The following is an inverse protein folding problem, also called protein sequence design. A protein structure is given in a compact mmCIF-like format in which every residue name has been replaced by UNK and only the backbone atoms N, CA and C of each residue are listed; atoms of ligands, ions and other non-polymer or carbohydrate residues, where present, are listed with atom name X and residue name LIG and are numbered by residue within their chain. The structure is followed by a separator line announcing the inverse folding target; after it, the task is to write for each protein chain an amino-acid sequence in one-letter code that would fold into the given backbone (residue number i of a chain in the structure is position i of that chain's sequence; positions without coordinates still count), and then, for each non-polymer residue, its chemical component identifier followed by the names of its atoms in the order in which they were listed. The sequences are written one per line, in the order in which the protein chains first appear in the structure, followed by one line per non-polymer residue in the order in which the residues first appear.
data_IF_994342391593
#
_entry.id   IF_994342391593
#
_cell.length_a   1.000
_cell.length_b   1.000
_cell.length_c   1.000
_cell.angle_alpha   90.00
_cell.angle_beta   90.00
_cell.angle_gamma   90.00
#
_symmetry.space_group_name_H-M   'P 1'
#
loop_
_entity.id
_entity.type
_entity.pdbx_description
1 polymer ?
#
# COMPACT_ATOMS: atom_id res chain seq x y z
N UNK A 1 -22.78 -18.34 -10.69
CA UNK A 1 -21.94 -18.08 -9.64
C UNK A 1 -22.62 -17.83 -8.00
N UNK A 2 -22.26 -18.31 -7.09
CA UNK A 2 -23.18 -18.18 -5.97
C UNK A 2 -22.01 -17.79 -5.05
N UNK A 3 -22.02 -16.81 -3.95
CA UNK A 3 -21.07 -16.67 -2.64
C UNK A 3 -22.51 -16.24 -1.42
N UNK A 4 -21.76 -16.83 -0.56
CA UNK A 4 -22.19 -16.58 0.74
C UNK A 4 -20.84 -16.63 2.22
N UNK A 5 -21.32 -16.14 3.02
CA UNK A 5 -20.78 -15.88 4.64
C UNK A 5 -21.12 -17.08 5.01
N UNK A 6 -19.91 -17.46 5.59
CA UNK A 6 -20.34 -18.98 6.46
C UNK A 6 -19.27 -18.69 7.45
N UNK A 7 -19.27 -18.51 9.01
CA UNK A 7 -18.76 -17.48 10.34
C UNK A 7 -18.14 -16.46 9.39
N UNK A 8 -16.64 -16.75 10.03
CA UNK A 8 -15.48 -15.84 9.33
C UNK A 8 -15.03 -16.37 8.05
N UNK A 9 -15.85 -17.01 7.30
CA UNK A 9 -15.06 -16.62 5.75
C UNK A 9 -16.08 -16.52 4.43
N UNK A 10 -15.30 -16.42 3.73
CA UNK A 10 -16.17 -16.56 2.24
C UNK A 10 -16.32 -17.89 1.29
N UNK A 11 -17.59 -18.08 1.26
CA UNK A 11 -17.63 -19.16 0.66
C UNK A 11 -18.06 -18.93 -1.13
N UNK A 12 -17.20 -19.31 -2.16
CA UNK A 12 -17.96 -18.82 -3.16
C UNK A 12 -17.51 -20.42 -4.36
N UNK A 13 -18.78 -20.43 -5.27
CA UNK A 13 -18.78 -21.84 -6.09
C UNK A 13 -18.67 -20.85 -7.42
N UNK A 14 -17.24 -20.90 -7.98
CA UNK A 14 -16.92 -20.37 -9.59
C UNK A 14 -18.22 -21.14 -10.52
N UNK A 15 -18.22 -20.56 -11.43
CA UNK A 15 -19.11 -20.80 -12.55
C UNK A 15 -18.37 -22.45 -12.96
N UNK A 16 -19.17 -23.86 -13.39
CA UNK A 16 -18.85 -24.78 -14.01
C UNK A 16 -18.20 -25.52 -12.55
N UNK A 17 -17.65 -25.27 -11.82
CA UNK A 17 -16.84 -26.16 -10.46
C UNK A 17 -18.24 -26.67 -9.94
N UNK A 18 -18.59 -28.01 -10.12
CA UNK A 18 -19.92 -27.57 -8.74
C UNK A 18 -19.54 -29.30 -8.60
N UNK A 19 -18.28 -30.23 -8.51
CA UNK A 19 -18.20 -30.84 -7.56
C UNK A 19 -17.28 -30.43 -6.75
N UNK A 20 -16.57 -31.79 -5.81
CA UNK A 20 -16.11 -31.48 -4.66
C UNK A 20 -14.44 -31.33 -4.98
N UNK A 21 -14.23 -32.17 -6.09
CA UNK A 21 -13.33 -32.58 -6.29
C UNK A 21 -12.21 -32.09 -7.57
N UNK A 22 -12.99 -31.19 -7.92
CA UNK A 22 -12.82 -29.47 -9.44
C UNK A 22 -12.72 -28.85 -8.19
N UNK A 23 -13.08 -28.51 -6.97
CA UNK A 23 -12.87 -27.21 -6.03
C UNK A 23 -11.52 -27.81 -5.07
N UNK A 24 -11.49 -28.89 -4.59
CA UNK A 24 -9.92 -29.47 -4.06
C UNK A 24 -8.78 -28.97 -5.39
N UNK A 25 -9.28 -29.61 -6.49
CA UNK A 25 -7.93 -28.85 -7.45
C UNK A 25 -7.78 -27.93 -7.74
N UNK A 26 -8.28 -26.81 -7.17
CA UNK A 26 -8.12 -24.92 -6.77
C UNK A 26 -7.19 -24.91 -6.20
N UNK A 27 -7.20 -25.93 -5.25
CA UNK A 27 -6.64 -25.32 -3.29
C UNK A 27 -5.18 -24.62 -3.66
N UNK A 28 -4.83 -23.68 -2.96
CA UNK A 28 -3.79 -23.15 -2.91
C UNK A 28 -3.48 -22.48 -4.52
N UNK A 29 -4.55 -21.84 -5.67
CA UNK A 29 -4.26 -20.59 -6.48
C UNK A 29 -4.63 -19.95 -5.80
N UNK A 30 -4.58 -18.98 -6.16
CA UNK A 30 -4.20 -17.22 -6.31
C UNK A 30 -5.36 -16.97 -6.99
N UNK A 31 -6.84 -15.77 -5.73
CA UNK A 31 -7.63 -14.95 -6.61
C UNK A 31 -7.20 -13.67 -6.83
N UNK A 32 -7.45 -13.21 -8.38
CA UNK A 32 -6.46 -12.32 -8.65
C UNK A 32 -7.98 -11.40 -9.37
N UNK A 33 -8.39 -10.08 -9.02
CA UNK A 33 -9.16 -9.42 -9.67
C UNK A 33 -8.97 -8.33 -10.52
N UNK A 34 -9.03 -8.02 -11.67
CA UNK A 34 -8.54 -6.95 -12.70
C UNK A 34 -9.02 -5.26 -11.78
N UNK A 35 -7.71 -4.74 -11.88
CA UNK A 35 -7.67 -3.12 -11.14
C UNK A 35 -8.60 -2.12 -11.83
N UNK A 36 -9.45 -2.48 -13.06
CA UNK A 36 -10.62 -1.84 -13.89
C UNK A 36 -11.61 -1.99 -13.00
N UNK A 37 -12.38 -3.71 -12.46
CA UNK A 37 -13.33 -3.98 -12.05
C UNK A 37 -13.50 -3.67 -10.55
N UNK A 38 -12.59 -2.29 -10.00
CA UNK A 38 -12.43 -2.15 -8.24
C UNK A 38 -13.93 -1.09 -8.51
N UNK A 39 -14.84 -0.44 -7.37
CA UNK A 39 -15.45 0.18 -7.11
C UNK A 39 -14.74 2.05 -7.05
N UNK A 40 -14.98 2.70 -7.69
CA UNK A 40 -14.64 4.02 -7.50
C UNK A 40 -14.66 4.05 -5.63
N UNK A 41 -13.29 4.89 -5.74
CA UNK A 41 -13.23 5.21 -3.89
C UNK A 41 -14.11 5.86 -3.51
N UNK A 42 -14.43 6.30 -2.04
CA UNK A 42 -14.81 7.69 -1.85
C UNK A 42 -13.48 9.14 -1.77
N UNK A 43 -14.13 10.02 -1.69
CA UNK A 43 -13.45 11.30 -1.44
C UNK A 43 -12.60 10.89 -0.19
N UNK A 44 -11.11 11.22 -0.24
CA UNK A 44 -10.08 10.73 1.02
C UNK A 44 -9.69 9.23 1.26
N UNK A 45 -10.63 8.04 0.15
CA UNK A 45 -10.68 6.60 0.30
C UNK A 45 -9.18 6.54 -0.82
N UNK A 46 -8.20 5.26 -0.55
CA UNK A 46 -7.35 5.10 -1.43
C UNK A 46 -7.34 3.44 -0.73
N UNK A 47 -7.17 2.90 -2.35
CA UNK A 47 -6.74 1.49 -2.15
C UNK A 47 -5.23 1.65 -2.16
N UNK A 48 -4.84 0.54 -1.26
CA UNK A 48 -3.39 0.13 -0.64
C UNK A 48 -2.37 0.25 -1.82
N UNK A 49 -2.87 -0.93 -3.10
CA UNK A 49 -2.17 -1.08 -4.16
C UNK A 49 -1.88 0.25 -5.30
N UNK A 50 -2.47 1.35 -4.71
CA UNK A 50 -2.06 2.69 -5.58
C UNK A 50 -1.23 3.44 -5.01
N UNK A 51 -0.96 3.45 -3.45
CA UNK A 51 -0.60 4.28 -2.76
C UNK A 51 1.05 3.48 -2.71
N UNK A 52 1.13 1.97 -2.89
CA UNK A 52 2.59 0.79 -2.92
C UNK A 52 3.03 1.36 -4.21
N UNK A 53 4.27 1.91 -3.71
CA UNK A 53 5.09 2.83 -4.74
C UNK A 53 5.45 4.00 -4.97
N UNK A 54 4.49 5.10 -4.48
CA UNK A 54 4.26 6.49 -4.07
C UNK A 54 5.50 6.66 -3.57
N UNK A 55 6.21 7.95 -4.35
CA UNK A 55 6.79 8.87 -3.02
C UNK A 55 7.01 9.32 -2.05
N UNK A 56 6.80 9.63 -0.89
CA UNK A 56 6.62 10.19 0.40
C UNK A 56 8.16 11.18 0.58
N UNK A 57 6.67 12.72 0.39
CA UNK A 57 7.65 13.41 0.79
C UNK A 57 7.33 14.25 2.51
N UNK A 58 8.07 14.91 2.87
CA UNK A 58 7.89 16.14 4.11
C UNK A 58 7.77 17.46 3.52
N UNK A 59 7.00 17.87 4.18
CA UNK A 59 7.22 19.91 4.31
C UNK A 59 7.67 20.15 5.70
N UNK A 60 7.86 19.31 6.60
CA UNK A 60 8.03 19.88 8.02
C UNK A 60 9.11 20.65 8.54
N UNK A 61 9.87 21.32 7.46
CA UNK A 61 11.23 21.96 7.33
C UNK A 61 11.10 23.48 6.48
N UNK A 62 9.58 23.51 5.79
CA UNK A 62 8.92 24.16 4.93
C UNK A 62 9.19 23.94 3.35
N UNK A 63 10.41 23.42 2.74
CA UNK A 63 10.57 22.99 1.69
C UNK A 63 9.90 21.42 1.56
N UNK A 64 9.66 20.94 0.42
CA UNK A 64 9.11 19.82 0.16
C UNK A 64 10.73 18.81 0.19
N UNK A 65 11.18 17.78 1.24
CA UNK A 65 11.64 16.81 1.19
C UNK A 65 11.41 15.49 0.71
N UNK A 66 12.08 14.93 0.26
CA UNK A 66 11.99 13.25 0.02
C UNK A 66 12.22 12.37 0.98
N UNK A 67 10.96 11.60 1.44
CA UNK A 67 11.47 10.34 2.77
C UNK A 67 12.04 9.06 2.05
N UNK A 68 11.10 8.64 1.31
CA UNK A 68 10.72 7.73 0.57
C UNK A 68 10.36 7.12 -0.58
N UNK A 69 10.43 5.86 -0.41
CA UNK A 69 8.60 4.94 -1.27
C UNK A 69 8.18 4.38 -0.85
N UNK A 70 7.03 3.99 -0.70
CA UNK A 70 6.36 3.24 -0.14
C UNK A 70 5.92 1.97 -0.42
N UNK A 71 6.87 0.77 0.16
CA UNK A 71 6.95 -0.44 0.02
C UNK A 71 5.52 -1.03 0.19
N UNK A 72 4.78 -1.13 1.12
CA UNK A 72 3.70 -1.82 2.25
C UNK A 72 2.41 -0.68 2.58
N UNK A 73 1.60 -1.15 2.93
CA UNK A 73 0.64 -0.84 3.73
C UNK A 73 0.15 -1.88 4.74
N UNK A 74 0.59 -1.21 5.90
CA UNK A 74 -0.10 -2.38 7.18
C UNK A 74 -1.18 -2.17 7.92
N UNK A 75 -1.84 -3.18 8.04
CA UNK A 75 -2.85 -3.49 8.88
C UNK A 75 -2.40 -3.23 11.25
N UNK A 76 -2.48 -2.42 11.24
CA UNK A 76 -2.18 -2.12 12.77
C UNK A 76 -3.53 -2.50 13.52
N UNK A 77 -4.67 -2.54 13.17
CA UNK A 77 -5.89 -2.66 13.63
C UNK A 77 -6.84 -1.10 14.39
N UNK A 78 -5.76 -0.04 14.14
CA UNK A 78 -6.43 1.50 14.64
C UNK A 78 -6.54 2.29 13.49
N UNK A 79 -5.38 2.33 12.57
CA UNK A 79 -5.38 3.01 11.31
C UNK A 79 -4.41 2.22 10.66
N UNK A 80 -4.76 2.41 9.22
CA UNK A 80 -3.24 2.00 8.03
C UNK A 80 -1.93 2.79 8.18
N UNK A 81 -1.01 1.63 8.24
CA UNK A 81 0.60 2.48 8.39
C UNK A 81 1.36 1.85 7.01
N UNK A 82 2.12 3.33 6.62
CA UNK A 82 2.81 2.75 5.10
C UNK A 82 4.16 2.55 6.06
N UNK A 83 4.86 1.56 5.32
CA UNK A 83 6.00 1.09 5.73
C UNK A 83 6.87 1.84 4.23
N UNK A 84 7.55 2.84 4.59
CA UNK A 84 8.23 3.44 3.46
C UNK A 84 9.98 2.79 3.62
N UNK A 85 10.44 2.62 2.27
CA UNK A 85 12.13 2.75 2.27
C UNK A 85 12.47 3.87 1.55
N UNK A 86 13.52 4.10 2.90
CA UNK A 86 14.42 5.85 2.86
C UNK A 86 14.74 5.82 1.56
N UNK A 87 14.39 7.09 1.06
CA UNK A 87 15.66 7.67 -0.14
C UNK A 87 16.07 8.66 0.18
N UNK A 88 17.26 9.20 -0.59
CA UNK A 88 17.71 10.51 -1.12
C UNK A 88 17.70 10.65 -2.47
N UNK A 89 17.57 12.07 -2.24
CA UNK A 89 18.21 12.59 -3.79
C UNK A 89 19.23 12.36 -4.19
N UNK A 90 19.70 11.30 -5.58
CA UNK A 90 21.01 11.35 -5.43
C UNK A 90 21.15 12.02 -7.33
N UNK A 91 22.41 11.45 -7.63
CA UNK A 91 22.63 12.40 -8.82
C UNK A 91 21.94 11.58 -10.48
N UNK A 92 21.23 10.23 -9.80
CA UNK A 92 20.85 9.76 -11.17
C UNK A 92 19.29 9.76 -10.59
N UNK A 93 18.84 9.91 -9.89
CA UNK A 93 17.49 10.05 -9.37
C UNK A 93 17.36 9.21 -7.70
N UNK A 94 16.32 9.08 -7.29
CA UNK A 94 15.81 8.42 -5.75
C UNK A 94 17.07 7.14 -5.13
N UNK A 95 17.61 6.85 -4.65
CA UNK A 95 18.68 6.39 -4.24
C UNK A 95 18.48 5.53 -2.86
N UNK A 96 18.45 4.70 -2.46
CA UNK A 96 18.11 3.62 -0.81
C UNK A 96 18.75 4.08 -0.29
N UNK A 97 18.76 5.08 1.36
CA UNK A 97 19.16 5.24 2.77
C UNK A 97 19.63 3.79 3.29
N UNK A 98 20.41 3.08 3.33
CA UNK A 98 21.02 1.96 3.68
C UNK A 98 21.29 2.16 5.59
N UNK A 99 20.92 1.34 6.05
CA UNK A 99 21.06 1.06 7.35
C UNK A 99 22.69 0.67 8.11
N UNK A 100 22.70 0.33 9.00
CA UNK A 100 24.12 -0.12 9.62
C UNK A 100 24.70 -1.44 9.38
N UNK A 101 23.28 -2.17 8.80
CA UNK A 101 23.77 -3.82 8.09
C UNK A 101 23.37 -3.85 6.52
N UNK A 102 23.44 -2.59 5.96
CA UNK A 102 23.09 -2.94 4.52
C UNK A 102 22.53 -2.92 3.95
N UNK A 103 20.90 -2.71 4.89
CA UNK A 103 19.83 -3.28 4.21
C UNK A 103 19.25 -1.85 3.96
N UNK A 104 18.46 -1.40 2.94
CA UNK A 104 17.45 -0.57 2.92
C UNK A 104 16.49 0.11 4.63
N UNK A 105 17.06 1.04 4.77
CA UNK A 105 16.25 1.85 5.86
C UNK A 105 15.13 1.96 5.60
N UNK A 106 14.14 2.05 6.79
CA UNK A 106 12.62 2.17 6.92
C UNK A 106 12.12 3.10 7.65
N UNK A 107 10.97 3.46 7.37
CA UNK A 107 10.14 4.06 8.16
C UNK A 107 8.88 3.74 8.46
N UNK A 108 8.02 4.07 9.43
CA UNK A 108 6.69 3.45 9.46
C UNK A 108 6.30 4.83 9.85
N UNK A 109 5.08 5.47 8.89
CA UNK A 109 4.22 6.35 8.48
C UNK A 109 2.71 6.33 8.81
N UNK A 110 2.46 6.58 9.72
CA UNK A 110 0.57 6.53 9.70
C UNK A 110 0.39 7.54 8.53
N UNK A 111 -0.75 6.71 8.33
CA UNK A 111 -1.58 7.30 6.66
C UNK A 111 -2.95 7.85 7.73
N UNK A 112 -2.64 8.88 8.03
CA UNK A 112 -3.95 9.76 8.76
C UNK A 112 -3.54 11.20 8.41
N UNK A 113 -4.80 11.76 7.88
CA UNK A 113 -5.42 12.99 7.82
C UNK A 113 -4.11 14.19 9.16
N UNK A 114 -3.96 13.74 9.74
CA UNK A 114 -3.51 14.63 11.07
C UNK A 114 -1.87 14.69 10.43
N UNK A 115 -1.10 13.52 9.01
CA UNK A 115 0.00 13.68 9.08
C UNK A 115 0.22 13.58 7.28
N UNK A 116 -0.79 13.34 7.19
CA UNK A 116 -0.94 12.98 5.08
C UNK A 116 -1.74 14.65 4.95
N UNK A 117 -0.96 15.41 4.35
CA UNK A 117 -1.65 16.48 3.94
C UNK A 117 -2.49 16.67 2.23
N UNK A 118 -1.88 15.43 1.51
CA UNK A 118 -2.04 15.32 0.10
C UNK A 118 -1.87 14.14 -0.28
N UNK A 119 -2.61 13.78 -1.53
CA UNK A 119 -2.05 12.20 -2.54
C UNK A 119 -2.29 12.51 -3.74
N UNK A 120 -1.56 12.64 -4.26
CA UNK A 120 -1.78 12.36 -5.93
C UNK A 120 -1.00 11.16 -6.56
N UNK A 121 -2.39 10.18 -7.08
CA UNK A 121 -1.99 9.06 -7.08
C UNK A 121 -1.29 9.17 -8.75
N UNK A 122 -1.59 10.08 -9.21
CA UNK A 122 -1.35 10.35 -10.93
C UNK A 122 0.09 10.85 -10.73
N UNK A 123 0.09 11.12 -9.98
CA UNK A 123 1.95 11.98 -9.98
C UNK A 123 2.63 10.98 -9.49
N UNK A 124 1.63 10.15 -8.35
CA UNK A 124 2.16 8.78 -7.55
C UNK A 124 3.27 9.44 -6.25
N UNK A 125 2.70 10.33 -5.70
CA UNK A 125 3.09 11.52 -4.61
C UNK A 125 2.26 11.56 -3.62
N UNK A 126 2.67 11.44 -2.36
CA UNK A 126 2.69 11.65 -1.12
C UNK A 126 3.28 13.00 -0.68
N UNK A 127 2.33 13.95 0.24
CA UNK A 127 2.74 15.09 0.63
C UNK A 127 2.48 14.89 2.20
N UNK A 128 3.60 15.30 3.30
CA UNK A 128 3.06 14.71 4.87
C UNK A 128 3.78 16.28 5.56
N UNK A 129 3.18 15.68 7.15
CA UNK A 129 4.55 16.52 8.05
C UNK A 129 5.21 15.90 8.35
N UNK A 130 5.37 14.76 8.09
CA UNK A 130 5.88 13.72 9.19
C UNK A 130 7.57 13.70 9.20
N UNK A 131 8.31 13.74 10.12
CA UNK A 131 9.84 14.05 10.47
C UNK A 131 10.51 13.21 9.84
N UNK A 132 11.35 13.45 8.56
CA UNK A 132 12.38 12.95 8.13
C UNK A 132 13.92 13.10 9.26
N UNK A 133 13.59 12.64 10.34
CA UNK A 133 14.83 12.36 11.06
C UNK A 133 15.24 10.90 10.17
N UNK A 134 16.58 11.17 9.88
CA UNK A 134 17.54 9.82 8.83
C UNK A 134 18.63 10.38 9.31
#
# INVERSE_FOLDING_TARGET
MQVRSQGATVVAQLAGIADRDKAEALRGFSVQAPRGSFPAPEEDEYYWVDLIGCSLYTTANGDAALIGVVDEVLDNGAHAVLKVLCQKVGADGPEPILNAKGKPAEMLVPFVRAHIQAVDLAARRIDSDWPADL
#
